data_IF_773603430126
#
_entry.id   IF_773603430126
#
_cell.length_a   1.000
_cell.length_b   1.000
_cell.length_c   1.000
_cell.angle_alpha   90.00
_cell.angle_beta   90.00
_cell.angle_gamma   90.00
#
_symmetry.space_group_name_H-M   'P 1'
#
loop_
_entity.id
_entity.type
_entity.pdbx_description
1 polymer ?
#
# COMPACT_ATOMS: atom_id res chain seq x y z
N UNK A 1 -14.34 -15.18 -2.91
CA UNK A 1 -12.97 -14.49 -2.39
C UNK A 1 -14.28 -13.81 -1.21
N UNK A 2 -14.17 -13.53 0.31
CA UNK A 2 -14.94 -12.67 1.26
C UNK A 2 -14.24 -11.72 1.50
N UNK A 3 -13.04 -10.68 0.84
CA UNK A 3 -12.49 -9.53 1.47
C UNK A 3 -13.12 -8.42 0.77
N UNK A 4 -13.19 -7.36 1.49
CA UNK A 4 -14.01 -6.66 1.84
C UNK A 4 -13.93 -5.67 0.23
N UNK A 5 -12.75 -5.81 -0.44
CA UNK A 5 -12.29 -5.16 -1.56
C UNK A 5 -11.43 -5.98 -2.27
N UNK A 6 -11.41 -5.59 -3.53
CA UNK A 6 -11.15 -5.94 -5.34
C UNK A 6 -9.57 -5.31 -5.75
N UNK A 7 -8.64 -5.96 -6.00
CA UNK A 7 -7.61 -5.17 -6.00
C UNK A 7 -7.78 -5.37 -7.70
N UNK A 8 -8.11 -3.79 -8.33
CA UNK A 8 -8.07 -3.63 -9.71
C UNK A 8 -6.79 -3.35 -10.64
N UNK A 9 -5.65 -2.78 -9.58
CA UNK A 9 -4.32 -2.85 -10.67
C UNK A 9 -3.32 -3.06 -9.88
N UNK A 10 -2.60 -3.95 -10.45
CA UNK A 10 -1.05 -3.83 -9.92
C UNK A 10 -0.51 -2.40 -10.90
N UNK A 11 0.15 -1.42 -9.56
CA UNK A 11 0.84 -0.79 -9.98
C UNK A 11 2.61 -0.82 -9.74
N UNK A 12 2.97 -1.41 -9.32
CA UNK A 12 4.38 -2.23 -8.98
C UNK A 12 4.57 -3.59 -8.22
N UNK A 13 5.27 -4.48 -8.67
CA UNK A 13 5.09 -5.56 -7.83
C UNK A 13 6.96 -6.27 -7.36
N UNK A 14 7.19 -6.72 -6.93
CA UNK A 14 8.23 -7.45 -6.62
C UNK A 14 8.50 -8.35 -5.39
N UNK A 15 9.70 -9.14 -5.32
CA UNK A 15 9.28 -10.14 -3.95
C UNK A 15 9.05 -9.59 -2.81
N UNK A 16 9.19 -8.43 -2.67
CA UNK A 16 9.55 -7.95 -1.18
C UNK A 16 8.38 -6.83 -1.03
N UNK A 17 7.78 -6.15 -1.97
CA UNK A 17 7.33 -4.56 -2.41
C UNK A 17 6.03 -4.76 -2.75
N UNK A 18 5.05 -4.13 -2.60
CA UNK A 18 4.07 -4.11 -4.03
C UNK A 18 2.75 -3.20 -3.39
N UNK A 19 2.48 -2.30 -4.94
CA UNK A 19 1.29 -1.07 -4.56
C UNK A 19 0.27 -1.56 -5.56
N UNK A 20 -0.48 -1.95 -4.73
CA UNK A 20 -2.03 -2.00 -6.06
C UNK A 20 -2.49 -0.85 -6.04
N UNK A 21 -3.52 -0.65 -6.80
CA UNK A 21 -5.39 -0.07 -6.84
C UNK A 21 -6.21 -1.20 -6.33
N UNK A 22 -6.58 -0.50 -5.68
CA UNK A 22 -8.05 -1.51 -4.70
C UNK A 22 -9.13 -0.61 -4.94
N UNK A 23 -10.17 -0.75 -4.76
CA UNK A 23 -11.76 -0.95 -4.72
C UNK A 23 -12.54 -1.35 -3.51
N UNK A 24 -13.02 -1.01 -2.99
CA UNK A 24 -14.29 -0.98 -1.70
C UNK A 24 -15.60 -1.39 -2.57
N UNK A 25 -15.42 -3.19 -2.31
CA UNK A 25 -17.05 -3.63 -3.11
C UNK A 25 -18.19 -3.71 -3.06
N UNK A 26 -17.94 -2.37 -1.49
CA UNK A 26 -19.20 -2.16 -0.94
C UNK A 26 -19.93 -0.97 -1.30
N UNK A 27 -18.98 0.47 -1.51
CA UNK A 27 -19.05 1.51 -1.68
C UNK A 27 -18.31 2.09 -2.66
N UNK A 28 -17.40 1.48 -3.39
CA UNK A 28 -16.35 1.83 -4.22
C UNK A 28 -15.51 2.54 -4.16
N UNK A 29 -15.10 2.95 -3.20
CA UNK A 29 -13.82 4.09 -2.39
C UNK A 29 -12.46 3.38 -3.04
N UNK A 30 -11.87 4.00 -4.30
CA UNK A 30 -10.81 3.64 -4.34
C UNK A 30 -9.73 3.23 -3.58
N UNK A 31 -8.59 3.00 -3.28
CA UNK A 31 -7.76 2.99 -2.56
C UNK A 31 -6.31 2.45 -3.25
N UNK A 32 -4.83 2.89 -2.48
CA UNK A 32 -3.83 2.58 -2.58
C UNK A 32 -3.58 1.25 -1.71
N UNK A 33 -3.05 0.56 -1.62
CA UNK A 33 -2.40 -0.76 -1.49
C UNK A 33 -1.11 -0.76 -0.71
N UNK A 34 -0.14 -0.59 0.00
CA UNK A 34 1.29 -0.90 0.20
C UNK A 34 1.91 -2.14 0.60
N UNK A 35 1.82 -2.97 0.46
CA UNK A 35 2.61 -4.00 0.84
C UNK A 35 3.99 -4.57 1.05
N UNK A 36 4.68 -4.77 2.04
CA UNK A 36 5.84 -5.11 2.41
C UNK A 36 6.15 -6.31 3.28
N UNK A 37 7.17 -6.86 2.75
CA UNK A 37 8.16 -7.93 3.52
C UNK A 37 8.85 -7.89 4.35
N UNK A 38 9.31 -8.01 5.19
CA UNK A 38 11.05 -8.03 6.54
C UNK A 38 10.96 -9.16 5.95
N UNK A 39 12.34 -9.61 5.57
CA UNK A 39 13.07 -11.03 6.28
C UNK A 39 13.54 -11.14 7.37
N UNK A 40 13.64 -12.08 8.38
CA UNK A 40 14.41 -11.87 9.54
C UNK A 40 15.19 -13.10 9.51
N UNK A 41 16.25 -12.60 8.67
CA UNK A 41 17.74 -13.00 8.69
C UNK A 41 18.24 -13.46 10.21
N UNK A 42 17.93 -13.18 10.73
CA UNK A 42 18.23 -13.22 12.44
C UNK A 42 17.70 -14.32 13.12
N UNK A 43 16.54 -14.18 12.92
CA UNK A 43 15.42 -14.94 14.04
C UNK A 43 14.84 -15.83 12.90
N UNK A 44 14.66 -15.85 11.75
CA UNK A 44 14.00 -16.55 10.84
C UNK A 44 12.68 -16.58 10.78
N UNK A 45 12.21 -15.10 11.45
CA UNK A 45 10.59 -14.55 11.18
C UNK A 45 10.48 -13.60 10.09
N UNK A 46 9.87 -13.79 9.01
CA UNK A 46 9.57 -12.77 8.23
C UNK A 46 8.45 -12.14 8.91
N UNK A 47 8.64 -10.85 8.38
CA UNK A 47 7.68 -10.04 8.71
C UNK A 47 6.81 -9.17 7.71
N UNK A 48 5.66 -9.09 7.72
CA UNK A 48 4.59 -8.64 6.73
C UNK A 48 3.71 -7.26 7.18
N UNK A 49 3.58 -6.03 6.57
CA UNK A 49 2.86 -4.73 6.47
C UNK A 49 2.47 -4.95 5.54
N UNK A 50 1.06 -4.43 5.65
CA UNK A 50 0.00 -4.27 4.28
C UNK A 50 -0.21 -2.78 5.27
N UNK A 51 -0.40 -1.73 4.14
CA UNK A 51 -1.18 -0.25 4.36
C UNK A 51 -2.48 0.34 3.35
N UNK A 52 -3.00 0.95 4.09
CA UNK A 52 -4.21 0.75 2.86
C UNK A 52 -4.79 2.36 3.01
N UNK A 53 -4.24 3.52 2.09
CA UNK A 53 -5.01 4.77 2.19
C UNK A 53 -5.82 5.41 1.12
N UNK A 54 -7.30 5.69 1.60
CA UNK A 54 -8.33 6.28 0.95
C UNK A 54 -7.82 7.15 -0.31
N UNK A 55 -8.33 7.14 -1.55
CA UNK A 55 -7.58 7.94 -2.17
C UNK A 55 -8.75 8.68 -2.66
N UNK A 56 -8.70 10.32 -3.22
CA UNK A 56 -9.59 10.63 -3.66
C UNK A 56 -9.50 11.24 -5.36
N UNK A 57 -10.69 11.45 -5.65
CA UNK A 57 -10.95 11.84 -7.49
C UNK A 57 -9.17 11.63 -8.14
N UNK A 58 -8.71 12.88 -7.57
CA UNK A 58 -8.01 13.33 -8.26
C UNK A 58 -6.52 12.21 -8.81
N UNK A 59 -6.65 11.86 -7.32
CA UNK A 59 -5.19 10.92 -7.14
C UNK A 59 -5.28 9.94 -8.07
N UNK A 60 -6.71 9.00 -7.92
CA UNK A 60 -7.26 8.04 -8.70
C UNK A 60 -6.91 8.47 -10.21
N UNK A 61 -7.30 9.62 -10.61
CA UNK A 61 -7.19 9.67 -12.43
C UNK A 61 -5.09 10.29 -12.61
N UNK A 62 -5.12 10.75 -11.27
CA UNK A 62 -3.58 10.77 -11.51
C UNK A 62 -2.60 9.29 -11.62
N UNK A 63 -3.07 8.75 -10.50
CA UNK A 63 -2.56 7.37 -10.73
C UNK A 63 -2.96 6.35 -11.84
N UNK A 64 -3.90 6.43 -12.57
CA UNK A 64 -4.38 5.93 -13.54
C UNK A 64 -3.92 6.30 -14.98
N UNK A 65 -3.12 7.55 -15.10
CA UNK A 65 -2.69 8.10 -15.97
C UNK A 65 -1.06 8.05 -16.48
N UNK A 66 -0.45 7.74 -14.98
CA UNK A 66 0.99 7.34 -14.82
C UNK A 66 0.83 5.79 -14.83
N UNK A 67 -0.08 5.13 -14.94
CA UNK A 67 0.30 3.57 -14.66
C UNK A 67 -0.72 3.04 -15.68
N UNK A 68 -0.81 3.24 -16.81
CA UNK A 68 -1.41 2.11 -17.64
C UNK A 68 -1.05 0.71 -17.39
N UNK A 69 -0.18 0.82 -17.13
CA UNK A 69 0.76 -0.76 -16.81
C UNK A 69 1.65 -0.75 -15.14
N UNK A 70 2.16 -2.07 -15.34
CA UNK A 70 2.78 -1.57 -14.14
C UNK A 70 4.12 -0.78 -14.25
N UNK A 71 4.48 -0.58 -13.15
CA UNK A 71 6.31 0.19 -14.17
C UNK A 71 7.55 -0.38 -13.17
N UNK A 72 8.68 0.04 -13.43
CA UNK A 72 9.31 -0.54 -12.70
C UNK A 72 9.56 0.24 -11.03
N UNK A 73 11.04 -0.01 -10.72
CA UNK A 73 11.17 0.33 -9.06
C UNK A 73 11.22 1.94 -9.12
N UNK A 74 12.01 2.51 -10.35
CA UNK A 74 11.72 4.24 -10.48
C UNK A 74 10.68 4.95 -9.83
N UNK A 75 8.71 4.25 -10.18
CA UNK A 75 8.09 4.46 -9.74
C UNK A 75 7.81 4.70 -8.37
N UNK A 76 8.51 3.74 -7.29
CA UNK A 76 8.11 3.82 -5.80
C UNK A 76 8.15 5.12 -5.33
N UNK A 77 8.86 5.96 -5.07
CA UNK A 77 8.89 8.04 -5.15
C UNK A 77 7.55 8.10 -5.39
N UNK A 78 6.90 8.16 -6.77
CA UNK A 78 6.26 8.46 -6.94
C UNK A 78 4.91 8.00 -5.99
N UNK A 79 4.50 6.83 -6.34
CA UNK A 79 3.45 6.10 -4.95
C UNK A 79 3.89 6.75 -3.67
N UNK A 80 5.23 6.83 -2.94
CA UNK A 80 5.51 6.80 -1.72
C UNK A 80 4.71 8.19 -1.25
N UNK A 81 4.60 8.90 -2.42
CA UNK A 81 4.53 10.44 -2.22
C UNK A 81 2.97 10.49 -1.46
N UNK A 82 1.54 9.64 -1.81
CA UNK A 82 0.61 9.61 -1.70
C UNK A 82 0.49 9.30 -0.38
N UNK A 83 1.35 8.13 0.34
CA UNK A 83 0.99 8.20 1.59
C UNK A 83 1.41 9.18 2.97
N UNK A 84 0.53 9.46 3.61
CA UNK A 84 0.48 10.36 5.11
C UNK A 84 0.07 11.59 4.55
N UNK A 85 -0.77 11.60 3.11
CA UNK A 85 -1.73 12.76 3.28
C UNK A 85 -2.49 12.67 4.27
N UNK A 86 -3.12 11.39 4.57
CA UNK A 86 -4.42 11.45 5.22
C UNK A 86 -4.43 9.71 5.70
N UNK A 87 -5.24 9.78 6.98
CA UNK A 87 -5.19 8.57 8.00
C UNK A 87 -5.17 7.15 7.24
N UNK A 88 -3.91 6.24 7.57
CA UNK A 88 -4.07 4.95 6.82
C UNK A 88 -3.64 3.50 7.35
N UNK A 89 -4.69 2.88 7.01
CA UNK A 89 -5.44 1.74 7.68
C UNK A 89 -3.93 0.67 7.56
N UNK A 90 -3.60 0.19 8.46
CA UNK A 90 -1.97 -0.84 8.83
C UNK A 90 -2.58 -2.08 9.33
N UNK A 91 -2.22 -3.70 8.68
CA UNK A 91 -1.98 -4.75 9.15
C UNK A 91 -0.79 -4.86 9.79
N UNK A 92 -0.57 -5.06 10.80
CA UNK A 92 1.02 -5.14 11.30
C UNK A 92 1.03 -6.76 11.17
N UNK A 93 2.59 -7.26 11.55
CA UNK A 93 2.82 -8.50 11.59
C UNK A 93 2.22 -9.40 12.46
N UNK A 94 1.68 -8.72 13.73
CA UNK A 94 0.88 -9.41 14.54
C UNK A 94 -0.74 -9.64 14.54
N UNK A 95 -0.89 -9.53 12.85
CA UNK A 95 -2.59 -9.62 12.28
C UNK A 95 -3.47 -8.17 13.19
N UNK A 96 -2.73 -7.06 13.31
CA UNK A 96 -4.14 -6.62 14.07
C UNK A 96 -3.76 -5.22 13.29
N UNK A 97 -5.32 -4.55 13.06
CA UNK A 97 -5.58 -3.40 12.59
C UNK A 97 -5.15 -2.01 13.34
N UNK A 98 -4.72 -1.50 12.81
CA UNK A 98 -4.67 0.08 13.45
C UNK A 98 -5.05 1.17 12.56
N UNK A 99 -4.85 2.39 12.86
CA UNK A 99 -4.91 3.47 11.52
C UNK A 99 -4.02 4.39 11.97
N UNK A 100 -3.04 4.91 11.26
CA UNK A 100 -2.12 5.79 11.30
C UNK A 100 -2.45 7.36 10.94
N UNK A 101 -2.13 8.30 11.64
CA UNK A 101 -2.51 9.79 11.58
C UNK A 101 -2.08 10.09 10.56
N UNK A 102 -2.29 11.05 9.86
CA UNK A 102 -1.84 11.83 8.57
C UNK A 102 -0.54 12.39 8.98
N UNK A 103 0.56 12.65 8.03
CA UNK A 103 1.76 12.44 8.32
C UNK A 103 3.23 11.53 8.58
N UNK A 104 2.17 9.97 8.71
CA UNK A 104 3.24 8.94 8.63
C UNK A 104 3.47 8.64 7.23
N UNK A 105 4.09 7.72 7.23
CA UNK A 105 4.11 6.99 5.88
C UNK A 105 5.03 5.62 5.92
N UNK A 106 4.34 4.73 6.10
CA UNK A 106 4.42 3.15 6.41
C UNK A 106 5.90 2.86 5.54
N UNK A 107 6.30 3.35 4.27
CA UNK A 107 7.74 3.31 4.05
C UNK A 107 8.97 3.47 4.87
N UNK A 108 8.60 4.57 5.66
CA UNK A 108 9.48 4.59 6.53
C UNK A 108 9.51 3.78 7.41
N UNK A 109 8.70 3.57 8.22
CA UNK A 109 8.53 2.36 9.11
C UNK A 109 9.25 0.86 8.35
N UNK A 110 8.94 0.79 7.14
CA UNK A 110 9.81 -0.12 6.64
C UNK A 110 11.11 -0.28 6.62
N UNK A 111 11.46 0.88 6.73
CA UNK A 111 12.78 1.23 6.17
C UNK A 111 13.84 1.36 7.74
N UNK A 112 13.16 1.68 8.55
CA UNK A 112 13.85 1.97 9.75
C UNK A 112 13.42 0.27 10.68
N UNK A 113 12.29 -0.12 10.58
CA UNK A 113 12.04 -1.51 11.45
C UNK A 113 12.79 -2.79 10.93
#
# INVERSE_FOLDING_TARGET
STLPYEITRSLYESSHYAFWLCECRYCGTPWLEYFKEFIGWLDGDDKMYTSWMPLVEFELAEISRNFPQERGRESIPELQKYFGRRRTLVLDPKNSYHWDQPGINPLHLAVTG
#
